data_IF_803737346767
#
_entry.id   IF_803737346767
#
_cell.length_a   1.000
_cell.length_b   1.000
_cell.length_c   1.000
_cell.angle_alpha   90.00
_cell.angle_beta   90.00
_cell.angle_gamma   90.00
#
_symmetry.space_group_name_H-M   'P 1'
#
loop_
_entity.id
_entity.type
_entity.pdbx_description
1 polymer ?
#
# COMPACT_ATOMS: atom_id res chain seq x y z
N UNK A 1 -32.42 -19.98 29.08
CA UNK A 1 -31.88 -18.73 28.21
C UNK A 1 -31.05 -18.31 29.78
N UNK A 2 -29.56 -19.29 30.17
CA UNK A 2 -28.89 -18.50 30.68
C UNK A 2 -28.11 -17.21 30.42
N UNK A 3 -28.31 -16.27 31.16
CA UNK A 3 -27.46 -14.77 31.61
C UNK A 3 -26.18 -15.11 31.87
N UNK A 4 -24.93 -14.79 30.96
CA UNK A 4 -23.76 -14.83 31.16
C UNK A 4 -23.15 -14.43 32.23
N UNK A 5 -22.43 -14.66 33.00
CA UNK A 5 -21.92 -14.11 34.35
C UNK A 5 -20.63 -13.17 34.18
N UNK A 6 -20.95 -12.34 33.44
CA UNK A 6 -19.62 -11.16 32.75
C UNK A 6 -20.40 -9.97 32.23
N UNK A 7 -21.95 -9.97 32.35
CA UNK A 7 -23.07 -9.23 31.80
C UNK A 7 -23.54 -8.37 33.51
N UNK A 8 -22.23 -7.55 34.24
CA UNK A 8 -22.65 -6.49 35.40
C UNK A 8 -23.27 -5.68 34.93
N UNK A 9 -24.25 -5.19 34.43
CA UNK A 9 -25.28 -4.08 34.43
C UNK A 9 -25.22 -2.82 34.72
N UNK A 10 -23.46 -2.39 34.88
CA UNK A 10 -22.51 -1.12 35.49
C UNK A 10 -22.11 -0.83 33.67
N UNK A 11 -23.20 -0.54 32.65
CA UNK A 11 -22.65 0.95 32.06
C UNK A 11 -22.70 1.67 32.51
N UNK A 12 -21.69 2.42 32.12
CA UNK A 12 -21.46 3.66 32.26
C UNK A 12 -22.11 4.85 31.69
N UNK A 13 -23.46 5.40 32.35
CA UNK A 13 -24.08 6.52 31.86
C UNK A 13 -23.27 7.42 31.13
N UNK A 14 -22.73 7.83 30.24
CA UNK A 14 -21.22 8.69 29.50
C UNK A 14 -22.05 10.19 29.63
N UNK A 15 -23.59 10.20 29.96
CA UNK A 15 -23.62 11.31 29.64
C UNK A 15 -23.81 11.95 31.42
N UNK A 16 -24.15 11.12 32.29
CA UNK A 16 -23.67 11.30 33.75
C UNK A 16 -22.63 11.05 34.21
N UNK A 17 -21.55 9.75 33.88
CA UNK A 17 -20.20 9.44 34.41
C UNK A 17 -19.30 10.68 33.95
N UNK A 18 -19.46 11.98 32.95
CA UNK A 18 -18.09 12.44 32.58
C UNK A 18 -17.95 13.79 33.94
N UNK A 19 -17.20 13.34 34.78
CA UNK A 19 -16.53 14.53 35.80
C UNK A 19 -15.55 15.71 35.04
N UNK A 20 -15.90 16.74 35.78
CA UNK A 20 -14.95 17.92 35.36
C UNK A 20 -13.76 17.28 35.17
N UNK A 21 -12.93 16.57 36.13
CA UNK A 21 -11.51 16.03 35.92
C UNK A 21 -11.40 15.47 34.66
N UNK A 22 -12.70 14.78 34.40
CA UNK A 22 -12.34 13.76 32.85
C UNK A 22 -12.08 14.90 31.79
N UNK A 23 -12.96 15.78 31.96
CA UNK A 23 -13.17 16.67 30.70
C UNK A 23 -11.29 17.50 31.06
N UNK A 24 -10.75 17.47 31.89
CA UNK A 24 -9.45 18.30 31.76
C UNK A 24 -8.26 17.70 31.75
N UNK A 25 -8.37 15.92 31.98
CA UNK A 25 -8.13 14.69 31.46
C UNK A 25 -7.99 14.82 29.81
N UNK A 26 -9.25 14.60 29.18
CA UNK A 26 -9.10 14.56 27.72
C UNK A 26 -8.53 15.89 26.94
N UNK A 27 -8.93 17.03 27.80
CA UNK A 27 -8.38 17.92 26.98
C UNK A 27 -7.10 18.69 26.82
N UNK A 28 -6.28 18.20 28.52
CA UNK A 28 -4.70 18.20 28.35
C UNK A 28 -4.29 17.51 27.16
N UNK A 29 -4.53 16.23 27.23
CA UNK A 29 -4.19 14.91 25.62
C UNK A 29 -4.24 15.48 24.96
N UNK A 30 -5.43 16.23 24.28
CA UNK A 30 -5.72 17.19 23.46
C UNK A 30 -4.80 18.18 22.97
N UNK A 31 -4.30 19.17 24.03
CA UNK A 31 -3.43 20.05 23.83
C UNK A 31 -2.21 19.62 23.68
N UNK A 32 -1.84 18.51 24.63
CA UNK A 32 -0.35 18.06 24.54
C UNK A 32 0.11 17.24 23.20
N UNK A 33 -1.10 17.25 21.65
CA UNK A 33 -0.98 16.72 20.79
C UNK A 33 -1.04 15.39 20.85
N UNK A 34 -0.85 14.34 22.02
CA UNK A 34 -1.19 13.32 22.09
C UNK A 34 -2.32 12.20 21.59
N UNK A 35 -2.83 13.03 20.47
CA UNK A 35 -3.63 12.40 19.67
C UNK A 35 -3.40 11.17 18.49
N UNK A 36 -4.26 10.30 18.52
CA UNK A 36 -3.64 9.20 17.49
C UNK A 36 -3.86 9.40 15.89
N UNK A 37 -4.04 10.73 15.59
CA UNK A 37 -3.59 11.09 13.88
C UNK A 37 -2.17 11.61 14.37
N UNK A 38 -1.79 12.49 15.30
CA UNK A 38 0.15 12.71 15.09
C UNK A 38 0.87 11.95 15.82
N UNK A 39 0.36 10.45 16.50
CA UNK A 39 1.17 8.86 16.21
C UNK A 39 1.19 8.44 15.31
N UNK A 40 -0.01 8.48 14.27
CA UNK A 40 0.20 8.18 12.78
C UNK A 40 1.12 8.83 12.10
N UNK A 41 1.18 10.05 12.18
CA UNK A 41 2.15 11.11 11.28
C UNK A 41 3.59 10.63 11.84
N UNK A 42 4.30 10.76 13.43
CA UNK A 42 5.15 10.00 13.53
C UNK A 42 5.54 8.86 13.45
N UNK A 43 5.05 7.77 13.30
CA UNK A 43 4.97 6.15 12.62
C UNK A 43 5.16 6.78 10.94
N UNK A 44 4.55 7.71 10.17
CA UNK A 44 4.70 7.45 8.74
C UNK A 44 6.40 8.29 8.60
N UNK A 45 6.87 9.49 9.81
CA UNK A 45 7.85 9.82 9.30
C UNK A 45 9.17 8.99 9.86
N UNK A 46 8.97 7.80 10.58
CA UNK A 46 10.07 7.32 11.16
C UNK A 46 9.91 6.26 10.25
N UNK A 47 9.48 6.26 9.02
CA UNK A 47 9.93 5.50 8.23
C UNK A 47 11.61 5.91 7.16
N UNK A 48 12.47 5.07 7.81
CA UNK A 48 13.89 5.34 7.33
C UNK A 48 13.97 5.78 5.60
N UNK A 49 14.13 7.12 5.57
CA UNK A 49 14.74 7.07 4.52
C UNK A 49 15.07 6.15 3.50
N UNK A 50 14.59 5.68 2.61
CA UNK A 50 15.58 4.80 2.08
C UNK A 50 16.61 6.08 1.22
N UNK A 51 17.69 4.97 1.21
CA UNK A 51 18.75 6.38 0.18
C UNK A 51 18.63 6.05 -0.97
N UNK A 52 17.95 7.88 -1.15
CA UNK A 52 17.80 8.11 -2.41
C UNK A 52 18.69 8.18 -3.26
N UNK A 53 19.08 7.05 -3.40
CA UNK A 53 20.40 6.85 -4.81
C UNK A 53 19.92 7.80 -6.08
N UNK A 54 20.11 9.28 -6.56
CA UNK A 54 20.39 9.74 -7.61
C UNK A 54 19.93 9.05 -8.57
N UNK A 55 18.73 9.08 -8.99
CA UNK A 55 18.67 8.09 -10.44
C UNK A 55 18.96 8.42 -11.85
N UNK A 56 19.71 7.22 -11.59
CA UNK A 56 21.16 7.81 -13.21
C UNK A 56 20.17 7.89 -14.43
N UNK A 57 19.19 7.02 -14.51
CA UNK A 57 18.38 7.52 -15.63
C UNK A 57 16.92 8.31 -15.67
N UNK A 58 17.03 8.78 -16.39
CA UNK A 58 15.62 9.79 -16.72
C UNK A 58 14.22 9.38 -16.78
N UNK A 59 14.21 7.74 -17.22
CA UNK A 59 13.26 6.84 -17.78
C UNK A 59 13.76 5.58 -17.81
N UNK A 60 12.62 5.00 -17.08
CA UNK A 60 13.22 2.99 -17.49
C UNK A 60 11.61 2.37 -18.04
N UNK A 61 11.90 1.40 -18.58
CA UNK A 61 10.84 0.80 -19.52
C UNK A 61 10.59 -0.66 -18.79
N UNK A 62 10.09 -0.83 -17.84
CA UNK A 62 10.01 -2.21 -17.36
C UNK A 62 8.81 -3.39 -17.81
N UNK A 63 9.49 -4.06 -18.91
CA UNK A 63 8.58 -5.57 -19.69
C UNK A 63 8.72 -6.69 -18.95
N UNK A 64 7.78 -6.84 -18.37
CA UNK A 64 7.33 -7.98 -17.39
C UNK A 64 7.08 -9.26 -18.01
N UNK A 65 7.73 -9.97 -18.14
CA UNK A 65 7.52 -11.14 -19.30
C UNK A 65 7.27 -12.68 -18.60
N UNK A 66 6.16 -13.19 -17.81
CA UNK A 66 6.40 -14.36 -17.06
C UNK A 66 6.24 -15.64 -17.71
N UNK A 67 7.49 -16.15 -17.86
CA UNK A 67 8.45 -17.18 -18.46
C UNK A 67 8.89 -16.64 -19.44
N UNK A 68 9.71 -15.53 -19.81
CA UNK A 68 10.54 -15.08 -21.14
C UNK A 68 10.27 -14.78 -22.11
N UNK A 69 10.73 -13.57 -22.95
CA UNK A 69 10.16 -13.77 -24.64
C UNK A 69 10.42 -14.84 -25.34
N UNK A 70 9.37 -15.10 -25.87
CA UNK A 70 9.91 -16.13 -27.52
C UNK A 70 11.21 -15.74 -28.44
N UNK A 71 11.54 -16.82 -28.68
CA UNK A 71 12.65 -16.19 -29.70
C UNK A 71 12.20 -16.05 -30.71
N UNK A 72 11.33 -16.19 -31.52
CA UNK A 72 10.86 -16.04 -32.71
C UNK A 72 9.97 -14.88 -32.50
N UNK A 73 9.41 -14.03 -31.03
CA UNK A 73 9.05 -12.71 -30.94
C UNK A 73 10.09 -12.12 -30.84
N UNK A 74 11.34 -11.86 -31.15
CA UNK A 74 12.17 -10.81 -30.31
C UNK A 74 13.60 -10.84 -31.54
N UNK A 75 14.62 -12.09 -31.42
CA UNK A 75 15.20 -12.52 -32.22
C UNK A 75 15.29 -12.68 -33.55
N UNK A 76 14.68 -13.88 -33.90
CA UNK A 76 14.58 -14.27 -35.16
C UNK A 76 13.21 -14.14 -35.66
N UNK A 77 12.14 -13.04 -35.50
CA UNK A 77 10.94 -13.38 -36.60
C UNK A 77 10.80 -13.84 -37.76
N UNK A 78 10.25 -15.30 -37.82
CA UNK A 78 10.89 -15.73 -39.44
C UNK A 78 9.16 -15.10 -40.19
N UNK A 79 9.74 -14.56 -40.98
CA UNK A 79 8.68 -13.77 -41.93
C UNK A 79 7.82 -14.57 -43.06
N UNK A 80 8.23 -15.20 -43.22
CA UNK A 80 7.69 -16.61 -44.37
C UNK A 80 7.10 -17.55 -43.48
N UNK A 81 6.80 -17.99 -42.79
CA UNK A 81 6.53 -18.85 -41.66
C UNK A 81 5.26 -18.88 -41.64
N UNK A 82 3.76 -19.98 -41.39
CA UNK A 82 2.84 -19.79 -41.27
C UNK A 82 2.47 -18.97 -39.52
N UNK A 83 0.93 -18.44 -39.33
CA UNK A 83 0.59 -17.93 -38.37
C UNK A 83 0.70 -18.97 -37.26
N UNK A 84 0.61 -19.63 -37.00
CA UNK A 84 0.24 -21.09 -36.33
C UNK A 84 1.84 -21.40 -35.55
N UNK A 85 2.62 -21.27 -36.45
CA UNK A 85 4.60 -21.31 -35.92
C UNK A 85 5.07 -20.19 -35.66
N UNK A 86 4.99 -18.89 -36.12
CA UNK A 86 5.58 -17.57 -36.39
C UNK A 86 4.86 -17.02 -35.00
N UNK A 87 3.89 -17.15 -34.42
CA UNK A 87 3.17 -16.35 -33.46
C UNK A 87 2.05 -15.41 -34.14
N UNK A 88 1.78 -14.48 -33.25
CA UNK A 88 0.75 -13.23 -33.76
C UNK A 88 1.06 -11.97 -34.79
N UNK A 89 2.60 -11.56 -33.53
CA UNK A 89 2.82 -10.33 -34.49
C UNK A 89 3.34 -10.56 -35.78
N UNK A 90 3.52 -9.32 -36.32
CA UNK A 90 4.74 -9.44 -37.97
C UNK A 90 5.79 -8.34 -37.42
N UNK A 91 6.90 -8.79 -38.10
CA UNK A 91 8.28 -8.00 -37.91
C UNK A 91 8.23 -6.73 -38.74
N UNK A 92 8.67 -5.35 -38.59
CA UNK A 92 8.83 -4.33 -38.46
C UNK A 92 10.42 -4.25 -38.83
N UNK A 93 10.30 -3.88 -39.83
CA UNK A 93 11.34 -3.46 -40.49
C UNK A 93 11.99 -2.55 -39.77
N UNK A 94 12.97 -2.32 -39.67
CA UNK A 94 14.15 -1.43 -38.44
C UNK A 94 15.05 -0.95 -39.82
N UNK A 95 15.68 0.45 -39.73
CA UNK A 95 16.25 1.39 -40.64
C UNK A 95 17.47 1.22 -40.44
#
# INVERSE_FOLDING_TARGET
>A
MKLHRNCEGNHPDVLNALSRRDFMHIGMVGTLGLSLPNMLRLKASAIPSVESFAAMADSVIHIYLPGGMAQHESWDPKPFASPDYRGPYTPIKTS
#
